data_IF_138071241278
#
_entry.id   IF_138071241278
#
_cell.length_a   1.000
_cell.length_b   1.000
_cell.length_c   1.000
_cell.angle_alpha   90.00
_cell.angle_beta   90.00
_cell.angle_gamma   90.00
#
_symmetry.space_group_name_H-M   'P 1'
#
loop_
_entity.id
_entity.type
_entity.pdbx_description
1 polymer ?
#
# COMPACT_ATOMS: atom_id res chain seq x y z
N UNK A 1 27.76 21.33 54.33
CA UNK A 1 26.84 21.00 54.26
C UNK A 1 26.83 20.72 52.49
N UNK A 2 26.26 19.51 51.94
CA UNK A 2 26.34 19.34 50.66
C UNK A 2 24.59 19.83 50.70
N UNK A 3 24.22 20.19 49.72
CA UNK A 3 23.06 20.01 49.13
C UNK A 3 22.81 19.61 47.78
N UNK A 4 21.94 18.71 47.27
CA UNK A 4 21.66 17.84 46.18
C UNK A 4 20.52 18.58 45.25
N UNK A 5 20.24 19.12 44.32
CA UNK A 5 18.70 19.24 44.09
C UNK A 5 18.37 18.22 43.05
N UNK A 6 17.69 17.75 43.10
CA UNK A 6 16.74 16.41 42.11
C UNK A 6 16.63 17.53 41.07
N UNK A 7 16.91 17.04 39.69
CA UNK A 7 15.27 17.22 38.63
C UNK A 7 14.26 16.24 38.65
N UNK A 8 13.26 16.56 38.33
CA UNK A 8 12.03 15.50 38.52
C UNK A 8 11.48 15.84 36.80
N UNK A 9 12.14 14.45 35.78
CA UNK A 9 11.77 14.72 34.33
C UNK A 9 10.36 13.89 34.40
N UNK A 10 9.08 14.51 34.33
CA UNK A 10 7.83 14.46 33.50
C UNK A 10 7.60 13.89 32.43
N UNK A 11 7.41 12.91 32.19
CA UNK A 11 7.29 11.78 30.99
C UNK A 11 5.38 12.48 30.89
N UNK A 12 5.66 13.09 29.90
CA UNK A 12 3.98 13.35 29.50
C UNK A 12 3.33 12.32 28.61
N UNK A 13 2.68 11.21 28.75
CA UNK A 13 1.86 10.53 28.15
C UNK A 13 1.27 10.50 27.16
N UNK A 14 1.41 11.06 26.38
CA UNK A 14 0.71 11.08 24.99
C UNK A 14 -0.70 10.28 24.63
N UNK A 15 -1.36 10.81 25.09
CA UNK A 15 -3.04 9.70 24.56
C UNK A 15 -3.47 9.79 23.16
N UNK A 16 -3.15 8.75 22.61
CA UNK A 16 -3.52 8.76 21.32
C UNK A 16 -4.55 8.19 21.26
N UNK A 17 -5.10 9.53 20.77
CA UNK A 17 -7.02 10.13 20.29
C UNK A 17 -7.22 8.26 19.00
N UNK A 18 -7.95 7.95 19.44
CA UNK A 18 -8.18 6.99 18.49
C UNK A 18 -9.07 8.07 17.08
N UNK A 19 -8.39 8.07 16.00
CA UNK A 19 -9.37 8.55 14.78
C UNK A 19 -10.86 7.85 14.51
N UNK A 20 -11.63 9.08 15.13
CA UNK A 20 -13.12 9.14 14.82
C UNK A 20 -13.14 8.33 13.29
N UNK A 21 -13.63 6.97 13.27
CA UNK A 21 -13.96 6.67 12.00
C UNK A 21 -15.16 6.72 11.33
N UNK A 22 -15.66 7.77 10.33
CA UNK A 22 -16.77 8.27 10.35
C UNK A 22 -17.67 6.86 9.51
N UNK A 23 -18.86 6.58 10.30
CA UNK A 23 -19.81 5.40 9.89
C UNK A 23 -19.46 4.33 10.79
N UNK A 24 -20.87 3.54 11.47
CA UNK A 24 -20.90 2.60 12.16
C UNK A 24 -20.89 1.07 11.26
N UNK A 25 -20.15 1.06 10.00
CA UNK A 25 -19.85 -0.31 9.33
C UNK A 25 -18.40 -0.28 9.27
N UNK A 26 -18.30 -1.61 9.98
CA UNK A 26 -16.93 -1.77 10.41
C UNK A 26 -15.72 -1.71 9.04
N UNK A 27 -14.28 -1.14 8.88
CA UNK A 27 -13.49 -0.92 8.09
C UNK A 27 -13.20 -1.94 7.09
N UNK A 28 -13.28 -1.64 6.06
CA UNK A 28 -12.84 -3.17 4.97
C UNK A 28 -11.37 -2.70 4.48
N UNK A 29 -10.97 -3.73 5.42
CA UNK A 29 -9.39 -4.24 5.44
C UNK A 29 -8.87 -5.02 4.35
N UNK A 30 -7.60 -4.63 3.44
CA UNK A 30 -7.16 -5.51 2.25
C UNK A 30 -5.91 -5.49 2.39
N UNK A 31 -5.17 -6.78 2.19
CA UNK A 31 -3.61 -7.02 2.30
C UNK A 31 -3.65 -6.93 0.58
N UNK A 32 -2.40 -6.83 -0.13
CA UNK A 32 -1.97 -7.00 -1.03
C UNK A 32 -0.61 -7.86 -1.33
N UNK A 33 -1.29 -8.58 -2.99
CA UNK A 33 -0.68 -9.81 -3.21
C UNK A 33 -0.17 -9.87 -4.77
N UNK A 34 1.16 -10.30 -5.65
CA UNK A 34 1.75 -10.30 -6.66
C UNK A 34 0.64 -11.64 -6.87
N UNK A 35 0.49 -11.95 -8.42
CA UNK A 35 0.26 -12.82 -9.41
C UNK A 35 0.95 -12.63 -10.46
N UNK A 36 1.63 -13.61 -10.58
CA UNK A 36 2.73 -13.44 -11.93
C UNK A 36 2.79 -15.61 -12.44
N UNK A 37 3.06 -15.24 -13.55
CA UNK A 37 3.95 -16.39 -14.45
C UNK A 37 4.93 -16.94 -13.80
N UNK A 38 6.09 -16.03 -13.09
CA UNK A 38 7.26 -16.16 -12.20
C UNK A 38 7.12 -16.66 -11.03
N UNK A 39 7.48 -18.05 -10.76
CA UNK A 39 7.13 -19.09 -9.59
C UNK A 39 7.58 -18.17 -8.48
N UNK A 40 8.75 -17.63 -8.37
CA UNK A 40 9.71 -17.02 -7.56
C UNK A 40 8.70 -15.34 -6.62
N UNK A 41 7.85 -14.71 -7.49
CA UNK A 41 7.05 -13.69 -7.76
C UNK A 41 5.84 -13.86 -7.45
N UNK A 42 5.35 -15.31 -7.50
CA UNK A 42 3.30 -15.11 -7.85
C UNK A 42 3.02 -15.58 -6.35
N UNK A 43 2.08 -15.20 -6.09
CA UNK A 43 1.59 -15.62 -4.21
C UNK A 43 2.18 -14.36 -2.73
N UNK A 44 3.88 -13.74 -4.04
CA UNK A 44 4.11 -13.17 -2.91
C UNK A 44 3.23 -11.82 -2.42
N UNK A 45 3.63 -11.37 -1.00
CA UNK A 45 2.77 -10.08 -0.28
C UNK A 45 3.81 -8.94 -0.49
N UNK A 46 2.80 -7.99 -0.93
CA UNK A 46 3.70 -6.65 -1.02
C UNK A 46 4.06 -5.73 0.33
N UNK A 47 5.31 -5.28 0.68
CA UNK A 47 5.65 -4.51 1.84
C UNK A 47 5.79 -3.53 1.56
N UNK A 48 6.33 -2.64 1.95
CA UNK A 48 6.80 -1.07 2.49
C UNK A 48 8.29 -1.08 2.74
N UNK A 49 9.02 -0.85 1.95
CA UNK A 49 10.73 -0.23 2.51
C UNK A 49 10.79 1.06 1.77
N UNK A 50 11.20 1.80 3.04
CA UNK A 50 11.31 3.10 3.01
C UNK A 50 9.91 3.72 2.28
N UNK A 51 9.82 4.20 1.30
CA UNK A 51 8.52 4.69 0.91
C UNK A 51 8.05 3.61 -0.65
N UNK A 52 9.22 2.67 -0.90
CA UNK A 52 8.82 1.84 -2.11
C UNK A 52 7.81 0.33 -1.92
N UNK A 53 7.02 0.23 -2.55
CA UNK A 53 6.40 -0.90 -2.20
C UNK A 53 6.43 -2.19 -2.93
N UNK A 54 7.08 -3.08 -2.63
CA UNK A 54 7.32 -3.90 -3.60
C UNK A 54 7.21 -5.71 -2.73
N UNK A 55 8.04 -6.93 -2.57
CA UNK A 55 8.38 -7.74 -2.54
C UNK A 55 9.51 -7.36 -1.66
N UNK A 56 10.13 -7.51 -0.54
CA UNK A 56 11.09 -7.44 0.24
C UNK A 56 11.67 -8.56 0.42
N UNK A 57 12.14 -9.30 0.25
CA UNK A 57 12.76 -11.03 1.65
C UNK A 57 13.60 -10.11 3.11
N UNK A 58 14.03 -9.57 2.63
CA UNK A 58 15.28 -9.29 3.80
C UNK A 58 15.34 -7.82 5.01
N UNK A 59 14.38 -7.56 4.07
CA UNK A 59 13.34 -5.99 5.18
C UNK A 59 13.08 -6.30 6.37
N UNK A 60 13.26 -5.94 7.89
CA UNK A 60 13.08 -6.11 9.13
C UNK A 60 11.57 -6.56 9.20
N UNK A 61 10.50 -5.53 8.72
CA UNK A 61 9.52 -5.79 8.67
C UNK A 61 8.86 -6.21 6.95
N UNK A 62 8.76 -7.93 6.66
CA UNK A 62 7.96 -8.53 5.71
C UNK A 62 6.88 -8.71 6.33
N UNK A 63 6.17 -7.30 6.78
CA UNK A 63 4.35 -7.13 7.22
C UNK A 63 4.09 -7.24 5.94
N UNK A 64 2.55 -7.65 5.43
CA UNK A 64 2.03 -7.06 3.88
C UNK A 64 1.47 -5.71 4.50
N UNK A 65 1.53 -5.32 3.76
CA UNK A 65 0.78 -3.88 3.60
C UNK A 65 -0.90 -4.09 3.40
N UNK A 66 -1.63 -2.83 4.42
CA UNK A 66 -2.69 -3.29 4.85
C UNK A 66 -3.04 -2.21 3.85
N UNK A 67 -4.57 -2.25 3.61
CA UNK A 67 -5.14 -0.66 3.03
C UNK A 67 -6.57 -0.96 3.53
N UNK A 68 -7.00 0.31 3.72
CA UNK A 68 -8.45 0.34 2.77
C UNK A 68 -9.49 1.28 2.03
N UNK A 69 -9.92 0.58 1.14
CA UNK A 69 -10.46 1.85 0.07
C UNK A 69 -11.17 3.02 0.43
N UNK A 70 -10.94 4.46 -0.18
CA UNK A 70 -11.66 5.44 -0.10
C UNK A 70 -11.98 5.65 -1.73
N UNK A 71 -13.43 5.55 -1.69
CA UNK A 71 -14.01 5.50 -3.21
C UNK A 71 -14.36 6.92 -3.42
N UNK A 72 -14.22 7.74 -4.57
CA UNK A 72 -15.00 8.47 -5.04
C UNK A 72 -16.16 8.34 -5.69
N UNK A 73 -17.36 8.62 -5.19
CA UNK A 73 -18.62 8.41 -5.70
C UNK A 73 -19.11 8.33 -7.26
N UNK A 74 -18.53 9.85 -7.72
CA UNK A 74 -18.14 10.47 -9.14
C UNK A 74 -17.88 9.38 -9.96
N UNK A 75 -16.46 9.43 -10.03
CA UNK A 75 -15.70 8.38 -10.71
C UNK A 75 -15.47 7.13 -10.47
N UNK A 76 -16.21 6.38 -9.27
CA UNK A 76 -15.71 5.27 -8.74
C UNK A 76 -14.46 4.86 -8.94
N UNK A 77 -13.19 5.56 -9.19
CA UNK A 77 -12.08 5.58 -8.26
C UNK A 77 -11.70 5.56 -6.72
N UNK A 78 -10.53 5.31 -6.40
CA UNK A 78 -10.17 4.80 -5.47
C UNK A 78 -8.82 5.33 -4.82
N UNK A 79 -8.71 5.74 -3.58
CA UNK A 79 -7.79 6.39 -2.89
C UNK A 79 -7.50 4.69 -1.91
N UNK A 80 -6.28 4.39 -2.11
CA UNK A 80 -5.73 3.31 -0.90
C UNK A 80 -4.86 3.80 0.15
N UNK A 81 -5.52 4.23 1.55
CA UNK A 81 -5.38 4.93 2.14
C UNK A 81 -4.24 3.14 3.30
N UNK A 82 -3.37 3.39 4.11
CA UNK A 82 -3.12 2.12 4.73
C UNK A 82 -3.12 2.12 6.00
N UNK A 83 -2.89 0.82 6.78
CA UNK A 83 -3.79 0.53 7.65
C UNK A 83 -2.47 -0.40 8.48
N UNK A 84 -2.03 0.03 10.01
CA UNK A 84 -3.12 0.64 10.91
C UNK A 84 -3.41 2.18 10.86
N UNK A 85 -4.23 3.08 10.97
CA UNK A 85 -3.88 4.62 10.94
C UNK A 85 -3.31 4.87 11.66
N UNK A 86 -2.41 5.82 10.94
CA UNK A 86 -0.77 6.59 11.91
C UNK A 86 -1.90 8.01 11.86
N UNK A 87 -0.86 8.66 12.69
CA UNK A 87 -1.42 9.88 13.05
C UNK A 87 -1.26 10.87 12.09
N UNK A 88 -0.59 10.32 10.63
CA UNK A 88 -0.26 11.21 9.49
C UNK A 88 -0.98 10.10 8.20
N UNK A 89 -1.90 10.60 7.52
CA UNK A 89 -2.30 9.86 6.63
C UNK A 89 -1.57 9.24 5.67
N UNK A 90 -1.38 7.81 5.67
CA UNK A 90 -0.57 7.04 4.29
C UNK A 90 -1.05 6.41 3.51
N UNK A 91 -0.78 6.87 2.26
CA UNK A 91 -1.52 6.58 1.12
C UNK A 91 -1.05 5.92 0.04
N UNK A 92 -1.12 4.71 -0.42
CA UNK A 92 -0.48 4.57 -1.63
C UNK A 92 -0.87 5.33 -2.67
N UNK A 93 0.28 5.31 -3.76
CA UNK A 93 0.83 6.11 -4.96
C UNK A 93 1.41 5.82 -5.65
N UNK A 94 1.01 5.98 -7.28
CA UNK A 94 2.30 6.10 -8.07
C UNK A 94 2.98 7.23 -8.64
N UNK A 95 4.06 7.17 -7.98
CA UNK A 95 5.11 8.25 -8.04
C UNK A 95 6.46 8.11 -9.00
N UNK A 96 6.56 8.90 -9.74
CA UNK A 96 7.55 8.92 -11.06
C UNK A 96 7.54 9.91 -12.44
N UNK A 97 7.87 9.22 -13.24
CA UNK A 97 8.36 10.77 -14.19
C UNK A 97 8.22 9.27 -15.48
N UNK A 98 8.09 9.99 -16.96
CA UNK A 98 8.36 9.76 -18.29
C UNK A 98 7.51 8.04 -18.25
N UNK A 99 6.50 7.58 -17.59
CA UNK A 99 5.72 7.23 -18.21
C UNK A 99 6.06 5.33 -16.71
N UNK A 100 6.83 6.06 -16.24
CA UNK A 100 7.33 4.79 -15.03
C UNK A 100 6.96 4.98 -13.80
N UNK A 101 5.92 4.59 -13.18
CA UNK A 101 5.42 5.36 -12.32
C UNK A 101 5.79 4.55 -10.54
N UNK A 102 6.50 4.34 -9.81
CA UNK A 102 7.17 3.65 -8.68
C UNK A 102 5.54 3.18 -7.79
N UNK A 103 4.95 2.08 -7.14
CA UNK A 103 4.22 2.36 -6.37
C UNK A 103 4.57 2.51 -4.68
N UNK A 104 4.23 3.37 -4.16
CA UNK A 104 5.20 4.10 -3.12
C UNK A 104 3.81 4.57 -1.89
N UNK A 105 4.17 4.22 -0.53
CA UNK A 105 3.53 5.02 0.08
C UNK A 105 3.82 5.97 0.68
N UNK A 106 3.20 7.07 0.14
CA UNK A 106 3.10 8.38 0.96
C UNK A 106 2.42 9.05 2.04
N UNK A 107 3.55 10.18 2.85
CA UNK A 107 2.57 10.81 3.76
C UNK A 107 2.15 11.82 3.22
N UNK A 108 0.45 11.67 3.55
CA UNK A 108 -0.44 13.22 3.15
C UNK A 108 0.08 14.12 1.51
N UNK A 109 0.00 12.93 0.30
CA UNK A 109 0.25 13.39 -0.98
C UNK A 109 -0.01 14.48 -1.16
N UNK A 110 -1.21 15.53 -0.64
CA UNK A 110 -1.68 17.00 -1.03
C UNK A 110 -1.06 17.49 -0.77
N UNK A 111 -0.17 17.77 0.29
CA UNK A 111 0.94 18.54 1.07
C UNK A 111 2.50 18.06 0.72
N UNK A 112 2.63 16.58 0.26
CA UNK A 112 4.18 16.27 -0.14
C UNK A 112 4.66 16.76 -1.07
N UNK A 113 5.74 17.50 -1.69
CA UNK A 113 6.63 17.96 -2.38
C UNK A 113 7.30 16.95 -2.62
N UNK A 114 7.21 16.87 -4.57
CA UNK A 114 7.84 16.58 -5.52
C UNK A 114 8.77 17.52 -6.45
N UNK A 115 9.78 16.35 -7.11
CA UNK A 115 10.78 17.19 -7.78
C UNK A 115 9.83 17.36 -9.13
N UNK A 116 9.85 19.02 -9.71
CA UNK A 116 9.23 19.20 -10.44
C UNK A 116 9.26 18.49 -11.98
N UNK A 117 7.92 17.88 -12.47
CA UNK A 117 7.79 17.07 -13.42
C UNK A 117 7.86 15.83 -13.24
N UNK A 118 7.21 15.40 -11.50
CA UNK A 118 7.50 14.05 -10.95
C UNK A 118 5.91 14.03 -10.82
N UNK A 119 5.18 13.03 -11.47
CA UNK A 119 3.34 12.51 -11.32
C UNK A 119 3.50 11.66 -9.72
N UNK A 120 2.91 12.70 -9.02
CA UNK A 120 1.80 11.90 -7.92
C UNK A 120 0.86 11.57 -8.28
N UNK A 121 0.38 10.23 -8.42
CA UNK A 121 -1.56 10.16 -8.17
C UNK A 121 -1.76 8.73 -7.60
N UNK A 122 -2.55 9.15 -6.37
CA UNK A 122 -3.28 8.31 -5.46
C UNK A 122 -4.52 8.52 -5.47
N UNK A 123 -5.45 8.84 -6.51
CA UNK A 123 -6.62 9.27 -6.92
C UNK A 123 -7.24 8.38 -7.81
N UNK A 124 -6.50 7.38 -8.88
CA UNK A 124 -6.98 7.09 -10.31
C UNK A 124 -6.71 5.64 -9.99
N UNK A 125 -6.82 4.81 -8.87
CA UNK A 125 -6.90 3.29 -8.82
C UNK A 125 -8.24 2.88 -8.88
N UNK A 126 -8.66 1.83 -9.23
CA UNK A 126 -9.50 0.77 -9.37
C UNK A 126 -9.31 -0.41 -8.59
N UNK A 127 -10.23 -0.88 -7.76
CA UNK A 127 -10.41 -2.35 -7.38
C UNK A 127 -11.87 -3.08 -8.23
N UNK A 128 -10.96 -3.63 -9.34
CA UNK A 128 -11.74 -4.78 -9.86
C UNK A 128 -12.01 -5.84 -9.28
N UNK A 129 -13.50 -6.12 -8.96
CA UNK A 129 -13.71 -7.18 -8.51
C UNK A 129 -14.55 -7.86 -9.25
N UNK A 130 -14.56 -9.05 -9.39
CA UNK A 130 -15.67 -10.23 -10.24
C UNK A 130 -15.05 -11.09 -11.24
N UNK A 131 -15.64 -12.12 -11.92
CA UNK A 131 -15.08 -12.97 -12.72
C UNK A 131 -13.70 -12.59 -13.75
N UNK A 132 -12.75 -13.09 -13.82
CA UNK A 132 -11.49 -12.82 -13.99
C UNK A 132 -12.00 -12.72 -16.00
N UNK A 133 -11.29 -10.96 -16.37
CA UNK A 133 -11.99 -11.31 -17.60
C UNK A 133 -10.94 -12.02 -18.82
N UNK A 134 -9.76 -12.83 -18.28
CA UNK A 134 -9.08 -13.60 -19.24
C UNK A 134 -8.76 -14.90 -17.77
N UNK A 135 -8.88 -16.00 -19.01
CA UNK A 135 -8.60 -17.08 -18.43
C UNK A 135 -6.89 -17.03 -17.48
N UNK A 136 -6.75 -17.18 -15.97
CA UNK A 136 -5.40 -17.20 -15.76
C UNK A 136 -5.71 -15.88 -15.18
N UNK A 137 -6.29 -15.24 -15.17
CA UNK A 137 -5.95 -13.46 -14.12
C UNK A 137 -7.21 -14.26 -12.93
N UNK A 138 -6.31 -12.88 -11.89
CA UNK A 138 -6.65 -13.39 -10.48
C UNK A 138 -8.44 -12.38 -10.73
N UNK A 139 -9.54 -13.14 -9.72
CA UNK A 139 -11.22 -12.19 -9.83
C UNK A 139 -10.55 -10.91 -8.71
N UNK A 140 -9.93 -10.48 -8.12
CA UNK A 140 -9.57 -9.28 -7.43
C UNK A 140 -8.77 -8.47 -7.98
N UNK A 141 -7.67 -7.72 -8.74
CA UNK A 141 -7.16 -6.68 -8.65
C UNK A 141 -6.93 -5.42 -8.77
N UNK A 142 -6.14 -4.97 -8.51
CA UNK A 142 -5.43 -3.37 -8.71
C UNK A 142 -5.38 -3.18 -9.58
N UNK A 143 -6.25 -2.17 -10.37
CA UNK A 143 -5.75 -1.17 -11.76
C UNK A 143 -5.52 0.35 -11.36
N UNK A 144 -5.07 0.67 -12.82
CA UNK A 144 -4.75 1.85 -12.55
C UNK A 144 -5.16 2.98 -13.79
N UNK A 145 -5.48 3.73 -13.65
CA UNK A 145 -6.61 4.61 -14.38
C UNK A 145 -6.47 5.77 -14.92
N UNK A 146 -4.79 6.16 -14.75
CA UNK A 146 -4.11 7.40 -15.32
C UNK A 146 -4.01 7.44 -15.76
N UNK A 147 -3.11 6.35 -16.51
CA UNK A 147 -2.52 5.94 -18.38
C UNK A 147 -2.79 5.00 -18.49
N UNK A 148 -3.00 4.24 -19.44
CA UNK A 148 -2.32 3.16 -20.44
C UNK A 148 -0.87 2.52 -19.71
N UNK A 149 -1.00 1.27 -19.52
CA UNK A 149 0.23 0.75 -19.01
C UNK A 149 0.10 -0.64 -18.23
N UNK A 150 1.05 -1.47 -17.47
CA UNK A 150 0.81 -2.54 -16.33
C UNK A 150 1.42 -2.42 -15.53
N UNK A 151 0.98 -3.63 -14.29
CA UNK A 151 1.71 -3.49 -13.59
C UNK A 151 3.43 -4.24 -13.79
N UNK A 152 4.47 -4.00 -12.95
CA UNK A 152 5.94 -4.53 -13.80
C UNK A 152 6.95 -4.53 -12.27
N UNK A 153 7.40 -5.56 -12.10
CA UNK A 153 7.86 -5.87 -11.10
C UNK A 153 9.55 -5.75 -11.68
N UNK A 154 10.43 -4.79 -10.76
CA UNK A 154 12.11 -4.83 -11.48
C UNK A 154 12.60 -4.95 -10.24
N UNK A 155 13.82 -5.60 -10.22
CA UNK A 155 14.78 -5.94 -9.27
C UNK A 155 15.20 -4.89 -8.60
N UNK A 156 15.50 -5.22 -7.15
CA UNK A 156 15.19 -3.61 -6.31
C UNK A 156 16.89 -4.16 -5.48
N UNK A 157 17.76 -3.34 -5.00
CA UNK A 157 18.93 -3.58 -3.97
C UNK A 157 19.48 -5.11 -4.07
N UNK A 158 19.02 -5.81 -3.46
CA UNK A 158 19.38 -7.32 -2.65
C UNK A 158 18.24 -8.36 -3.49
N UNK A 159 19.42 -9.73 -3.50
CA UNK A 159 18.78 -10.32 -4.67
C UNK A 159 17.49 -11.29 -3.79
N UNK A 160 16.60 -10.90 -4.95
CA UNK A 160 15.24 -11.64 -4.96
C UNK A 160 14.27 -10.44 -3.97
N UNK A 161 14.82 -9.22 -3.61
CA UNK A 161 13.74 -8.03 -3.33
C UNK A 161 13.29 -7.64 -4.98
N UNK A 162 12.00 -6.73 -4.98
CA UNK A 162 11.39 -6.48 -6.51
C UNK A 162 10.67 -5.40 -5.90
N UNK A 163 10.68 -4.21 -6.73
CA UNK A 163 9.80 -3.26 -6.45
C UNK A 163 8.79 -3.25 -7.31
N UNK A 164 7.58 -2.85 -7.14
CA UNK A 164 6.20 -3.18 -8.33
C UNK A 164 6.32 -1.45 -8.63
N UNK A 165 6.18 -1.25 -9.69
CA UNK A 165 5.55 0.06 -10.66
C UNK A 165 4.37 -0.39 -11.41
N UNK A 166 3.71 0.89 -12.12
CA UNK A 166 3.14 0.41 -13.02
C UNK A 166 4.23 1.44 -14.51
N UNK A 167 4.38 0.66 -15.03
CA UNK A 167 5.05 0.85 -16.39
C UNK A 167 3.90 0.71 -17.96
N UNK A 168 3.67 2.40 -18.42
CA UNK A 168 2.96 3.26 -19.25
C UNK A 168 3.56 2.31 -20.56
N UNK A 169 2.96 2.46 -21.53
CA UNK A 169 2.91 1.78 -23.05
C UNK A 169 4.04 2.22 -23.98
N UNK A 170 4.57 3.89 -23.05
CA UNK A 170 5.37 4.54 -23.65
C UNK A 170 7.22 4.48 -22.75
N UNK A 171 6.39 4.22 -21.61
CA UNK A 171 8.27 3.85 -20.74
C UNK A 171 8.94 2.68 -21.56
N UNK A 172 10.41 2.87 -21.45
CA UNK A 172 11.59 2.57 -21.92
C UNK A 172 12.29 2.19 -20.83
N UNK A 173 12.47 0.77 -20.81
CA UNK A 173 13.07 0.19 -19.55
C UNK A 173 14.45 -0.80 -20.30
N UNK A 174 15.58 -0.58 -19.26
CA UNK A 174 17.29 -1.10 -19.45
C UNK A 174 17.51 -2.73 -19.08
N UNK A 175 16.42 -2.66 -18.03
CA UNK A 175 16.55 -3.74 -16.59
C UNK A 175 15.45 -4.79 -16.89
N UNK A 176 16.04 -5.73 -16.51
CA UNK A 176 15.49 -7.06 -16.76
C UNK A 176 13.93 -6.73 -15.51
N UNK A 177 12.57 -7.03 -16.74
CA UNK A 177 11.67 -6.71 -15.18
C UNK A 177 10.70 -7.73 -15.86
N UNK A 178 9.82 -8.20 -14.84
CA UNK A 178 8.54 -9.03 -15.29
C UNK A 178 7.35 -8.31 -15.27
N UNK A 179 6.31 -8.63 -15.83
CA UNK A 179 5.01 -8.54 -15.85
C UNK A 179 4.28 -9.41 -14.66
N UNK A 180 3.30 -8.66 -14.14
CA UNK A 180 2.49 -8.88 -12.72
C UNK A 180 1.29 -8.51 -13.07
N UNK A 181 0.48 -8.87 -12.17
CA UNK A 181 -0.73 -8.64 -11.54
C UNK A 181 -0.68 -8.03 -10.16
N UNK A 182 -1.54 -7.16 -9.45
CA UNK A 182 -1.51 -6.94 -8.61
C UNK A 182 -2.93 -7.16 -7.44
N UNK A 183 -3.03 -8.09 -6.57
CA UNK A 183 -4.13 -8.63 -6.23
C UNK A 183 -4.85 -8.04 -4.88
N UNK A 184 -5.48 -7.70 -4.17
CA UNK A 184 -6.07 -7.39 -3.36
C UNK A 184 -7.07 -8.44 -2.55
N UNK A 185 -6.86 -8.89 -1.15
CA UNK A 185 -7.21 -9.99 -0.41
C UNK A 185 -8.16 -9.64 0.82
N UNK A 186 -9.24 -10.16 1.31
CA UNK A 186 -9.84 -8.94 2.96
C UNK A 186 -8.81 -9.80 3.29
N UNK A 187 -8.80 -8.86 4.39
CA UNK A 187 -8.06 -9.09 5.87
C UNK A 187 -9.19 -9.88 6.36
N UNK A 188 -9.51 -11.30 6.37
CA UNK A 188 -10.71 -11.78 7.66
C UNK A 188 -10.86 -11.63 9.00
N UNK A 189 -11.76 -10.67 9.49
CA UNK A 189 -12.06 -10.58 10.53
C UNK A 189 -12.72 -11.94 11.06
N UNK A 190 -12.46 -12.47 12.17
CA UNK A 190 -13.02 -13.52 13.13
C UNK A 190 -13.73 -12.54 14.03
N UNK A 191 -14.66 -12.48 14.12
CA UNK A 191 -16.28 -12.17 14.74
C UNK A 191 -16.50 -12.71 15.63
N UNK A 192 -16.45 -12.63 17.23
CA UNK A 192 -16.44 -13.66 18.02
C UNK A 192 -17.94 -14.34 17.99
N UNK A 193 -18.37 -15.18 18.60
CA UNK A 193 -19.55 -15.46 18.16
C UNK A 193 -20.94 -14.88 18.47
N UNK A 194 -20.23 -13.89 19.81
CA UNK A 194 -20.76 -13.18 20.67
C UNK A 194 -21.36 -11.52 20.03
N UNK A 195 -20.74 -11.30 18.71
CA UNK A 195 -20.65 -9.81 18.24
C UNK A 195 -20.12 -8.28 18.46
N UNK A 196 -19.40 -8.83 19.93
CA UNK A 196 -19.06 -7.70 20.67
C UNK A 196 -17.38 -7.59 20.82
N UNK A 197 -16.24 -8.37 20.08
CA UNK A 197 -15.05 -8.18 19.95
C UNK A 197 -14.11 -8.39 18.71
N UNK A 198 -13.31 -7.47 18.32
CA UNK A 198 -12.45 -7.12 17.21
C UNK A 198 -11.38 -7.84 17.46
N UNK A 199 -10.83 -9.24 17.36
CA UNK A 199 -9.58 -9.96 17.68
C UNK A 199 -8.86 -9.46 16.05
N UNK A 200 -7.70 -8.49 16.08
CA UNK A 200 -6.47 -8.18 15.69
C UNK A 200 -5.68 -10.00 15.94
N UNK A 201 -5.34 -10.51 14.88
CA UNK A 201 -4.21 -11.70 15.34
C UNK A 201 -2.85 -10.52 14.30
N UNK A 202 -2.16 -10.70 15.28
CA UNK A 202 -0.76 -9.92 14.67
C UNK A 202 0.11 -11.01 14.24
#
# INVERSE_FOLDING_TARGET
MKWTFALGLFTATTLAIPALIPGGGGLNVYKLRLSSRTKALDGQYLGVNGSTVGVFKTASSATPVQFYPVTDKKTGLVELHTYPIAAVDQILALVGTNGLLTFSNVADPAKAAFPRGTTCDWKSFRLAGGNPTAPGRPSNSLAYAGSNGSWTAFPSGNKGDWSVKWKGADAYTTTDSMPIEVVYEPIEKIVDENGDGIITIA
#
